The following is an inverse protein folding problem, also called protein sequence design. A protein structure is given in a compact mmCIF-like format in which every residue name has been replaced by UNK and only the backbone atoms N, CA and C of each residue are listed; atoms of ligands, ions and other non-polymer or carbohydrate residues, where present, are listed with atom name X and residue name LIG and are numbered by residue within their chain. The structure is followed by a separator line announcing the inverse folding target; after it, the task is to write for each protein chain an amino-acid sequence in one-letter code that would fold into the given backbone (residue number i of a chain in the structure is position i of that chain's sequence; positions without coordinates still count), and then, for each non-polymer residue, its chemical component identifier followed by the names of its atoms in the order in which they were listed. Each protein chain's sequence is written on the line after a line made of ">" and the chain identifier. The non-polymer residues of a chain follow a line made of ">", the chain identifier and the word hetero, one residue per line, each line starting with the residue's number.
data_IF_287545336271
#
_entry.id   IF_287545336271
#
_cell.length_a   1.000
_cell.length_b   1.000
_cell.length_c   1.000
_cell.angle_alpha   90.00
_cell.angle_beta   90.00
_cell.angle_gamma   90.00
#
_symmetry.space_group_name_H-M   'P 1'
#
loop_
_entity.id
_entity.type
_entity.pdbx_description
1 polymer ?
#
# COMPACT_ATOMS: atom_id res chain seq x y z
N UNK A 1 12.03 11.95 -17.38
CA UNK A 1 11.12 11.04 -16.96
C UNK A 1 10.35 12.18 -15.72
N UNK A 2 8.94 12.31 -15.33
CA UNK A 2 8.09 12.46 -14.36
C UNK A 2 7.42 11.45 -13.68
N UNK A 3 7.64 11.87 -12.49
CA UNK A 3 6.86 10.57 -11.58
C UNK A 3 5.91 11.70 -10.93
N UNK A 4 4.50 10.96 -11.10
CA UNK A 4 3.28 11.40 -10.19
C UNK A 4 3.33 11.08 -8.26
N UNK A 5 3.98 11.98 -7.89
CA UNK A 5 3.48 11.32 -6.23
C UNK A 5 2.22 11.35 -5.96
N UNK A 6 1.07 11.29 -6.72
CA UNK A 6 -0.57 10.67 -6.83
C UNK A 6 -0.49 9.62 -6.76
N UNK A 7 0.48 8.69 -7.68
CA UNK A 7 0.50 7.53 -7.77
C UNK A 7 2.19 6.85 -7.47
N UNK A 8 2.19 7.45 -6.49
CA UNK A 8 3.31 6.39 -5.79
C UNK A 8 3.29 6.02 -4.48
N UNK A 9 3.49 4.52 -4.17
CA UNK A 9 3.12 3.78 -3.22
C UNK A 9 4.74 3.55 -2.36
N UNK A 10 4.86 4.36 -1.30
CA UNK A 10 6.36 3.80 -0.82
C UNK A 10 5.94 3.21 0.58
N UNK A 11 6.98 2.20 0.76
CA UNK A 11 7.07 1.48 2.18
C UNK A 11 8.42 1.74 2.42
N UNK A 12 8.82 1.83 3.73
CA UNK A 12 10.18 1.92 4.16
C UNK A 12 10.15 1.77 5.51
N UNK A 13 11.49 1.63 6.23
CA UNK A 13 11.62 1.86 7.63
C UNK A 13 11.82 3.28 8.50
N UNK A 14 11.77 3.08 9.25
CA UNK A 14 11.81 4.28 10.40
C UNK A 14 14.02 4.04 10.94
N UNK A 15 13.82 5.47 11.56
CA UNK A 15 15.02 5.29 12.99
C UNK A 15 14.92 4.44 14.07
N UNK A 16 13.54 4.58 14.31
CA UNK A 16 12.91 3.55 15.57
C UNK A 16 12.01 3.01 15.68
N UNK A 17 11.67 2.74 14.03
CA UNK A 17 9.80 2.05 13.77
C UNK A 17 10.25 0.88 12.86
N UNK A 18 9.55 0.03 12.32
CA UNK A 18 9.80 -1.22 11.54
C UNK A 18 9.38 -0.74 9.99
N UNK A 19 8.58 -1.27 9.42
CA UNK A 19 7.97 -1.40 7.85
C UNK A 19 6.97 -0.65 7.95
N UNK A 20 6.71 1.07 6.95
CA UNK A 20 5.48 1.09 7.17
C UNK A 20 5.29 2.12 5.90
N UNK A 21 3.90 2.26 5.48
CA UNK A 21 3.70 2.69 4.05
C UNK A 21 4.05 4.54 4.55
N UNK A 22 4.82 5.13 4.16
CA UNK A 22 5.32 7.00 4.10
C UNK A 22 4.86 7.71 3.08
N UNK A 23 4.12 6.77 1.94
CA UNK A 23 3.19 7.62 1.07
C UNK A 23 2.56 6.33 0.48
N UNK A 24 1.02 6.80 0.58
CA UNK A 24 0.16 6.24 -0.35
C UNK A 24 -0.52 6.92 -1.55
N UNK A 25 -0.83 6.46 -2.64
CA UNK A 25 -1.19 6.93 -3.90
C UNK A 25 -2.42 7.35 -3.74
N UNK A 26 -3.14 8.43 -3.88
CA UNK A 26 -4.31 8.18 -4.21
C UNK A 26 -4.94 7.81 -5.90
N UNK A 27 -4.10 7.47 -6.71
CA UNK A 27 -4.62 6.84 -7.86
C UNK A 27 -3.28 5.63 -8.13
N UNK A 28 -3.70 4.72 -8.22
CA UNK A 28 -5.55 3.67 -8.05
C UNK A 28 -5.71 3.80 -6.81
N UNK A 29 -7.27 3.87 -6.70
CA UNK A 29 -7.80 3.89 -5.06
C UNK A 29 -7.70 2.19 -4.99
N UNK A 30 -7.27 1.62 -3.99
CA UNK A 30 -7.47 0.01 -3.76
C UNK A 30 -7.19 -0.01 -2.26
N UNK A 31 -7.99 -1.07 -1.38
CA UNK A 31 -8.33 -1.13 -0.09
C UNK A 31 -6.80 -1.89 0.41
N UNK A 32 -5.88 -2.50 -0.41
CA UNK A 32 -5.40 -3.82 0.25
C UNK A 32 -3.76 -3.74 -0.03
N UNK A 33 -3.64 -2.14 -0.18
CA UNK A 33 -1.54 -1.80 -0.16
C UNK A 33 -0.83 -2.97 -0.20
N UNK A 34 -1.03 -3.44 1.85
CA UNK A 34 0.24 -4.38 2.11
C UNK A 34 -0.17 -6.09 1.26
N UNK A 35 -1.29 -6.36 0.84
CA UNK A 35 -1.28 -7.82 0.04
C UNK A 35 -0.48 -7.28 -1.57
N UNK A 36 -1.10 -6.20 -2.14
CA UNK A 36 -0.50 -5.63 -3.21
C UNK A 36 1.17 -5.58 -2.97
N UNK A 37 1.90 -4.97 -2.38
CA UNK A 37 3.15 -4.70 -2.01
C UNK A 37 3.53 -5.91 -1.99
N UNK A 38 3.07 -7.17 -0.47
CA UNK A 38 3.78 -8.39 -0.90
C UNK A 38 3.70 -9.07 -1.80
N UNK A 39 2.90 -9.04 -2.68
CA UNK A 39 2.48 -9.81 -3.86
C UNK A 39 3.86 -9.26 -4.75
N UNK A 40 4.26 -8.08 -4.72
CA UNK A 40 5.26 -7.71 -5.75
C UNK A 40 6.76 -7.92 -5.12
N UNK A 41 6.52 -7.99 -3.93
CA UNK A 41 8.47 -7.69 -3.02
C UNK A 41 8.62 -8.66 -2.03
N UNK A 42 7.55 -9.87 -2.84
CA UNK A 42 7.75 -11.51 -2.10
C UNK A 42 9.18 -11.98 -2.53
N UNK A 43 10.23 -12.67 -1.70
CA UNK A 43 11.43 -13.04 -2.14
C UNK A 43 12.53 -11.89 -2.55
N UNK A 44 12.31 -10.95 -2.41
CA UNK A 44 12.96 -9.74 -2.71
C UNK A 44 14.00 -9.46 -1.76
N UNK A 45 15.17 -9.19 -1.94
CA UNK A 45 16.47 -8.81 -0.98
C UNK A 45 16.82 -7.13 -1.21
N UNK A 46 16.42 -6.30 -0.42
CA UNK A 46 16.80 -4.93 -1.31
C UNK A 46 18.50 -4.70 -1.25
N UNK A 47 19.05 -4.40 -1.92
CA UNK A 47 20.76 -3.66 -2.30
C UNK A 47 21.09 -2.61 -2.37
N UNK A 48 22.47 -1.80 -2.47
CA UNK A 48 22.69 -1.12 -3.27
C UNK A 48 22.61 -0.89 -4.56
N UNK A 49 22.35 -2.18 -5.27
CA UNK A 49 21.73 -1.89 -6.73
C UNK A 49 20.80 -2.35 -6.85
N UNK A 50 19.58 -0.99 -7.39
CA UNK A 50 18.09 -1.14 -7.54
C UNK A 50 17.62 -2.50 -8.16
N UNK A 51 16.47 -3.08 -7.41
CA UNK A 51 15.93 -4.08 -8.11
C UNK A 51 14.61 -3.48 -8.93
N UNK A 52 14.46 -3.55 -10.24
CA UNK A 52 13.13 -2.45 -10.40
C UNK A 52 12.41 -4.15 -11.43
N UNK A 53 11.17 -3.91 -10.93
CA UNK A 53 10.30 -4.94 -11.57
C UNK A 53 9.31 -4.09 -12.20
N UNK A 54 8.59 -4.50 -13.71
CA UNK A 54 7.59 -4.02 -14.00
C UNK A 54 6.29 -4.94 -13.88
N UNK A 55 4.63 -4.29 -14.09
CA UNK A 55 3.75 -5.50 -14.08
C UNK A 55 2.57 -4.42 -13.99
N UNK A 56 1.21 -5.03 -14.18
CA UNK A 56 0.16 -4.69 -14.56
C UNK A 56 -0.91 -4.84 -13.37
N UNK A 57 -1.60 -3.85 -12.43
CA UNK A 57 -2.24 -4.21 -11.25
C UNK A 57 -3.83 -3.93 -12.09
N UNK A 58 -4.80 -5.13 -11.87
CA UNK A 58 -5.98 -5.60 -12.63
C UNK A 58 -6.86 -4.77 -11.24
N UNK A 59 -7.34 -3.84 -11.57
CA UNK A 59 -8.26 -3.49 -10.71
C UNK A 59 -9.39 -2.47 -11.01
N UNK A 60 -11.12 -2.74 -10.24
CA UNK A 60 -11.81 -2.05 -10.78
C UNK A 60 -12.50 -1.80 -12.43
N UNK A 61 -11.98 -3.03 -13.17
CA UNK A 61 -12.18 -2.83 -14.20
C UNK A 61 -11.11 -2.39 -15.06
N UNK A 62 -10.15 -1.76 -14.63
CA UNK A 62 -9.07 -0.74 -15.10
C UNK A 62 -7.48 -1.46 -15.06
N UNK A 63 -6.81 -1.60 -15.86
CA UNK A 63 -5.12 -1.63 -16.27
C UNK A 63 -4.33 -0.98 -15.20
N UNK A 64 -3.46 -0.57 -14.56
CA UNK A 64 -2.62 0.07 -14.27
C UNK A 64 -1.11 -0.40 -14.09
N UNK A 65 -0.41 -0.12 -15.42
CA UNK A 65 1.05 -0.39 -15.42
C UNK A 65 1.31 -0.05 -14.00
N UNK A 66 2.24 -0.53 -13.67
CA UNK A 66 3.27 -0.03 -12.88
C UNK A 66 4.63 -0.23 -13.11
N UNK A 67 5.82 0.39 -12.35
CA UNK A 67 6.86 -0.11 -12.30
C UNK A 67 7.39 -0.09 -10.72
N UNK A 68 7.88 -1.04 -9.74
CA UNK A 68 8.32 -0.98 -8.43
C UNK A 68 9.61 -1.29 -8.40
N UNK A 69 10.09 -0.71 -7.51
CA UNK A 69 11.95 -0.64 -6.74
C UNK A 69 12.11 -1.05 -5.78
N UNK A 70 12.72 -2.04 -5.49
CA UNK A 70 13.57 -1.93 -4.73
C UNK A 70 15.03 -1.47 -4.05
N UNK A 71 15.43 -0.96 -3.12
CA UNK A 71 16.88 -0.47 -2.94
C UNK A 71 17.18 -0.56 -1.50
N UNK A 72 18.50 -0.35 -0.98
CA UNK A 72 19.08 -0.05 0.35
C UNK A 72 19.45 1.32 -0.08
N UNK A 73 19.59 2.39 1.12
CA UNK A 73 19.95 3.60 1.70
C UNK A 73 20.90 3.68 2.40
N UNK A 74 22.03 3.82 1.94
CA UNK A 74 23.24 3.20 2.82
C UNK A 74 23.80 4.38 3.58
N UNK A 75 23.07 5.63 3.14
CA UNK A 75 23.63 6.81 4.06
C UNK A 75 22.28 6.94 5.29
N UNK A 76 21.24 6.49 5.08
CA UNK A 76 20.00 6.37 6.15
C UNK A 76 20.41 4.61 7.24
N UNK A 77 20.75 4.87 8.27
CA UNK A 77 20.65 3.55 9.63
C UNK A 77 19.59 4.12 10.78
N UNK A 78 19.05 2.98 10.37
CA UNK A 78 18.08 2.24 12.03
C UNK A 78 18.99 2.53 13.28
N UNK A 79 18.34 2.17 14.15
CA UNK A 79 18.77 3.03 15.39
C UNK A 79 19.57 1.61 16.02
N UNK A 80 20.01 0.42 14.80
CA UNK A 80 20.83 -0.60 15.27
C UNK A 80 21.71 -0.54 14.25
N UNK A 81 22.00 0.41 13.36
CA UNK A 81 22.77 0.90 12.27
C UNK A 81 22.76 -0.08 11.24
N UNK A 82 21.74 -0.89 11.12
CA UNK A 82 21.16 -1.10 9.76
C UNK A 82 20.62 0.01 8.52
N UNK A 83 21.60 -0.68 7.51
CA UNK A 83 21.08 0.22 6.29
C UNK A 83 19.49 0.29 5.67
N UNK A 84 18.59 1.47 5.39
CA UNK A 84 17.35 1.30 5.55
C UNK A 84 16.99 0.90 3.99
N UNK A 85 15.82 0.20 3.68
CA UNK A 85 15.47 -0.58 3.10
C UNK A 85 14.23 0.12 2.11
N UNK A 86 14.47 0.37 0.63
CA UNK A 86 13.04 1.51 0.28
C UNK A 86 12.32 0.23 -0.59
N UNK A 87 11.08 0.45 -0.16
CA UNK A 87 10.16 -0.67 -1.63
C UNK A 87 9.10 0.61 -2.21
N UNK A 88 9.23 1.03 -3.58
CA UNK A 88 8.42 2.10 -4.07
C UNK A 88 7.60 1.31 -5.26
N UNK A 89 6.76 1.91 -5.39
CA UNK A 89 5.80 1.20 -6.59
C UNK A 89 4.94 3.12 -7.53
N UNK A 90 5.37 3.03 -8.27
CA UNK A 90 4.88 3.92 -9.17
C UNK A 90 3.92 3.64 -10.28
N UNK A 91 2.83 3.80 -10.19
CA UNK A 91 1.66 3.56 -11.32
C UNK A 91 1.42 4.75 -12.53
N UNK A 92 1.99 4.41 -13.52
CA UNK A 92 1.76 5.16 -14.99
C UNK A 92 0.33 5.29 -15.14
N UNK A 93 0.06 6.42 -15.75
CA UNK A 93 -0.74 7.10 -16.35
C UNK A 93 -1.92 5.82 -16.82
N UNK A 94 -3.04 5.12 -16.57
CA UNK A 94 -3.75 4.18 -17.55
C UNK A 94 -3.72 5.05 -19.19
N UNK A 95 -4.15 6.20 -19.17
CA UNK A 95 -4.72 7.02 -20.09
C UNK A 95 -3.20 6.62 -21.38
N UNK A 96 -1.42 5.97 -20.97
CA UNK A 96 -0.81 5.79 -21.78
C UNK A 96 -0.47 4.27 -21.71
N UNK A 97 -1.17 3.81 -23.29
CA UNK A 97 -1.14 2.94 -23.64
C UNK A 97 -0.75 1.06 -23.48
N UNK A 98 -0.85 0.32 -24.33
CA UNK A 98 -0.74 -1.16 -24.07
C UNK A 98 1.21 -1.59 -24.27
N UNK A 99 1.89 -0.84 -23.70
CA UNK A 99 3.22 -0.94 -23.79
C UNK A 99 3.45 -2.15 -22.78
N UNK A 100 4.52 -2.94 -23.62
CA UNK A 100 5.32 -3.82 -23.03
C UNK A 100 5.88 -3.55 -21.86
N UNK A 101 6.62 -2.77 -22.14
CA UNK A 101 7.66 -2.30 -21.29
C UNK A 101 8.01 -0.77 -20.89
N UNK A 102 8.36 -0.22 -20.13
CA UNK A 102 9.22 1.03 -20.08
C UNK A 102 9.94 1.25 -20.00
N UNK A 103 10.51 2.38 -20.24
CA UNK A 103 12.07 3.01 -19.87
C UNK A 103 12.11 4.00 -18.60
N UNK A 104 13.27 3.42 -17.44
CA UNK A 104 13.26 4.46 -16.58
C UNK A 104 14.57 4.31 -16.22
N UNK A 105 15.34 5.29 -15.83
CA UNK A 105 16.26 5.25 -14.86
C UNK A 105 16.68 4.12 -13.94
N UNK A 106 18.20 3.36 -13.71
CA UNK A 106 18.11 2.11 -12.86
C UNK A 106 18.03 2.95 -11.45
N UNK A 107 17.98 4.20 -11.24
CA UNK A 107 18.25 4.25 -9.75
C UNK A 107 17.19 5.04 -9.32
N UNK A 108 15.93 5.30 -10.19
CA UNK A 108 14.75 6.35 -10.26
C UNK A 108 14.19 6.66 -8.68
N UNK A 109 14.12 5.10 -7.83
CA UNK A 109 13.86 5.16 -6.56
C UNK A 109 14.52 6.07 -5.59
N UNK A 110 15.86 6.17 -5.90
CA UNK A 110 16.64 6.65 -4.83
C UNK A 110 16.85 8.00 -5.14
N UNK A 111 16.25 8.81 -6.46
CA UNK A 111 16.21 10.35 -6.86
C UNK A 111 14.96 10.32 -6.69
N UNK A 112 13.89 10.25 -6.40
CA UNK A 112 12.40 10.28 -5.73
C UNK A 112 12.79 10.26 -4.12
N UNK A 113 13.25 9.53 -3.32
CA UNK A 113 13.57 9.41 -2.18
C UNK A 113 14.42 10.78 -1.67
N UNK A 114 15.57 11.10 -3.23
CA UNK A 114 16.13 12.36 -2.48
C UNK A 114 15.85 13.78 -2.77
N UNK A 115 14.48 13.82 -3.51
CA UNK A 115 13.71 14.91 -4.26
C UNK A 115 12.76 15.00 -2.93
N UNK A 116 12.61 13.90 -2.06
CA UNK A 116 11.93 14.58 -0.73
C UNK A 116 12.47 15.43 0.56
N UNK A 117 13.96 15.15 0.59
CA UNK A 117 14.98 15.90 0.92
C UNK A 117 14.64 15.95 2.45
N UNK A 118 14.56 16.82 3.26
CA UNK A 118 14.27 17.36 4.75
C UNK A 118 12.73 16.41 5.04
N UNK A 119 12.13 16.61 4.02
CA UNK A 119 10.91 16.07 4.58
C UNK A 119 10.38 14.45 4.37
N UNK A 120 11.58 13.47 4.17
CA UNK A 120 11.88 12.55 4.40
C UNK A 120 12.53 12.29 5.52
N UNK A 121 13.65 13.13 5.76
CA UNK A 121 14.27 12.91 7.11
C UNK A 121 13.66 13.14 8.24
N UNK A 122 12.64 14.07 7.76
CA UNK A 122 11.88 14.15 9.16
C UNK A 122 10.73 13.01 9.81
N UNK A 123 10.55 12.62 8.55
CA UNK A 123 9.83 11.04 8.38
C UNK A 123 10.25 10.00 9.47
N UNK A 124 11.53 10.14 8.32
CA UNK A 124 12.53 8.68 9.06
C UNK A 124 12.71 8.99 11.00
N UNK A 125 13.18 9.94 11.50
CA UNK A 125 13.33 10.16 12.53
C UNK A 125 11.90 10.52 13.80
N UNK A 126 11.13 10.38 12.86
CA UNK A 126 9.35 10.39 13.53
C UNK A 126 8.85 9.16 14.39
N UNK A 127 7.68 8.79 14.71
CA UNK A 127 7.23 7.98 15.18
C UNK A 127 6.49 6.96 14.05
N UNK A 128 6.42 5.67 14.04
CA UNK A 128 5.34 5.13 13.67
C UNK A 128 4.22 5.77 13.78
N UNK A 129 3.01 6.04 12.73
CA UNK A 129 1.68 5.78 12.73
C UNK A 129 1.44 4.52 11.47
N UNK A 130 0.87 3.90 11.70
CA UNK A 130 0.38 3.02 10.40
C UNK A 130 -0.51 3.55 9.40
N UNK A 131 -1.54 4.20 10.40
CA UNK A 131 -2.88 4.79 9.76
C UNK A 131 -2.46 6.53 8.97
N UNK A 132 -1.25 6.83 9.50
CA UNK A 132 -0.56 8.21 8.84
C UNK A 132 0.24 8.56 7.42
N UNK A 133 -0.25 8.83 6.85
CA UNK A 133 0.46 9.31 5.65
C UNK A 133 1.83 10.31 5.59
N UNK A 134 3.05 9.54 6.23
CA UNK A 134 3.89 10.82 6.72
C UNK A 134 4.52 11.76 5.87
N UNK A 135 4.47 11.45 4.54
CA UNK A 135 4.33 12.51 3.29
C UNK A 135 3.27 13.23 2.88
N UNK A 136 2.10 13.05 3.36
CA UNK A 136 1.29 13.44 2.58
C UNK A 136 1.49 14.59 2.16
N UNK A 137 1.80 15.81 3.49
CA UNK A 137 2.11 16.98 3.32
C UNK A 137 2.96 17.43 1.71
N UNK A 138 4.04 16.79 2.35
CA UNK A 138 5.07 16.79 1.20
C UNK A 138 4.52 16.18 -0.15
N UNK A 139 4.11 15.39 -0.65
CA UNK A 139 3.48 15.23 -2.05
C UNK A 139 2.48 16.29 -2.50
N UNK A 140 1.88 17.58 -1.14
CA UNK A 140 1.03 18.29 -1.43
C UNK A 140 1.87 19.67 -2.27
N UNK A 141 3.01 19.86 -1.44
CA UNK A 141 4.01 20.56 -2.13
C UNK A 141 4.83 20.32 -3.41
N UNK A 142 5.06 19.14 -3.56
CA UNK A 142 6.02 18.67 -4.44
C UNK A 142 5.82 18.46 -5.45
N UNK A 143 4.48 17.84 -5.61
CA UNK A 143 3.16 16.95 -6.27
C UNK A 143 4.19 15.81 -7.40
N UNK A 144 5.70 16.38 -8.03
CA UNK A 144 6.43 15.18 -9.04
C UNK A 144 7.05 15.29 -8.96
N UNK A 145 8.18 14.61 -9.33
CA UNK A 145 9.52 14.41 -9.39
C UNK A 145 9.93 14.17 -10.53
N UNK A 146 11.12 15.47 -11.06
CA UNK A 146 11.70 14.75 -12.27
C UNK A 146 13.07 13.52 -12.31
N UNK A 147 12.82 13.32 -12.81
CA UNK A 147 14.24 12.06 -12.93
C UNK A 147 15.07 13.00 -14.10
N UNK A 148 16.79 12.23 -13.76
CA UNK A 148 17.91 12.84 -14.28
C UNK A 148 17.57 12.32 -15.60
N UNK A 149 17.09 10.82 -16.30
CA UNK A 149 17.25 10.45 -17.76
C UNK A 149 18.34 9.60 -17.31
N UNK A 150 19.36 9.39 -16.40
CA UNK A 150 20.53 9.14 -16.55
C UNK A 150 20.84 7.06 -16.63
N UNK A 151 21.11 6.48 -17.64
CA UNK A 151 21.26 5.10 -17.69
C UNK A 151 20.00 4.28 -17.68
N UNK A 152 19.23 4.98 -18.00
CA UNK A 152 17.84 4.12 -18.14
C UNK A 152 18.03 2.27 -18.80
N UNK A 153 17.09 1.98 -17.69
CA UNK A 153 16.89 0.66 -18.12
C UNK A 153 14.85 0.38 -18.65
N UNK A 154 15.19 -0.69 -19.78
CA UNK A 154 13.99 -0.48 -20.11
C UNK A 154 13.95 -1.79 -18.87
N UNK A 155 12.20 -1.88 -18.65
CA UNK A 155 11.63 -2.93 -17.67
C UNK A 155 10.37 -3.13 -17.70
N UNK A 156 9.85 -4.66 -18.34
CA UNK A 156 9.03 -5.42 -19.03
C UNK A 156 7.93 -5.26 -17.70
N UNK A 157 6.51 -5.44 -18.52
CA UNK A 157 5.48 -5.38 -17.62
C UNK A 157 4.78 -6.46 -17.41
N UNK A 158 5.81 -7.36 -16.49
CA UNK A 158 5.57 -9.22 -17.11
C UNK A 158 4.46 -9.36 -15.72
N UNK A 159 4.64 -8.75 -14.93
CA UNK A 159 3.88 -9.10 -13.15
C UNK A 159 2.24 -8.49 -13.27
N UNK A 160 1.58 -9.17 -13.35
CA UNK A 160 0.15 -9.58 -13.53
C UNK A 160 -0.46 -9.70 -12.08
N UNK A 161 -0.96 -8.76 -11.40
CA UNK A 161 -1.42 -8.01 -10.00
C UNK A 161 -3.06 -8.34 -10.04
N UNK A 162 -3.74 -9.37 -10.02
CA UNK A 162 -5.65 -9.04 -9.78
C UNK A 162 -5.81 -8.90 -8.86
N UNK A 163 -6.59 -7.49 -8.52
CA UNK A 163 -7.68 -7.53 -7.17
C UNK A 163 -8.55 -8.47 -7.06
N UNK A 164 -8.40 -10.08 -6.30
CA UNK A 164 -9.87 -10.43 -6.29
C UNK A 164 -10.36 -9.60 -4.81
N UNK A 165 -11.61 -8.56 -5.21
CA UNK A 165 -12.50 -8.49 -4.48
C UNK A 165 -12.91 -9.59 -3.16
N UNK A 166 -12.17 -9.60 -2.02
CA UNK A 166 -12.22 -10.44 -1.04
C UNK A 166 -13.79 -10.59 -0.81
N UNK A 167 -14.34 -11.54 -1.28
CA UNK A 167 -16.01 -11.84 -0.38
C UNK A 167 -16.00 -11.56 0.38
N UNK A 168 -16.51 -10.72 1.27
CA UNK A 168 -16.31 -10.39 2.77
C UNK A 168 -17.48 -11.54 2.85
N UNK A 169 -16.34 -12.36 3.31
CA UNK A 169 -17.34 -13.52 4.35
C UNK A 169 -18.27 -13.33 4.79
N UNK A 170 -19.40 -14.14 4.85
CA UNK A 170 -20.45 -13.53 5.54
C UNK A 170 -20.45 -13.23 7.30
N UNK A 171 -20.54 -12.55 7.70
CA UNK A 171 -20.61 -11.58 8.76
C UNK A 171 -20.86 -12.38 9.77
N UNK A 172 -19.81 -13.48 10.58
CA UNK A 172 -19.67 -14.12 11.75
C UNK A 172 -20.77 -13.77 12.61
N UNK A 173 -22.12 -14.04 12.60
CA UNK A 173 -23.26 -13.59 13.11
C UNK A 173 -22.48 -13.75 14.76
N UNK A 174 -22.21 -12.51 15.50
CA UNK A 174 -21.90 -13.22 16.95
C UNK A 174 -21.74 -13.95 17.94
N UNK A 175 -22.12 -15.35 18.08
CA UNK A 175 -22.62 -15.43 19.03
C UNK A 175 -23.44 -15.11 20.31
N UNK A 176 -22.95 -13.60 20.62
CA UNK A 176 -23.85 -13.11 21.74
C UNK A 176 -25.26 -12.44 20.79
N UNK A 177 -25.15 -12.06 19.83
CA UNK A 177 -26.03 -11.61 18.75
C UNK A 177 -27.43 -12.85 18.41
N UNK A 178 -26.83 -13.80 18.40
CA UNK A 178 -27.64 -15.10 18.30
C UNK A 178 -28.31 -15.37 19.86
N UNK A 179 -27.90 -15.30 20.64
CA UNK A 179 -28.36 -15.77 22.23
C UNK A 179 -28.93 -14.53 22.65
N UNK A 180 -28.86 -13.34 22.31
CA UNK A 180 -29.77 -12.22 22.69
C UNK A 180 -31.22 -12.26 21.58
N UNK A 181 -30.97 -13.18 20.55
CA UNK A 181 -32.42 -13.30 19.91
C UNK A 181 -33.10 -14.67 20.16
N UNK A 182 -32.15 -15.34 21.02
CA UNK A 182 -33.37 -16.50 21.41
C UNK A 182 -33.53 -16.28 22.88
N UNK A 183 -32.86 -15.53 23.65
CA UNK A 183 -33.66 -15.45 24.91
C UNK A 183 -34.46 -14.11 24.72
N UNK A 184 -34.87 -13.09 23.41
CA UNK A 184 -35.74 -12.30 23.42
C UNK A 184 -37.02 -13.06 22.96
N UNK A 185 -36.95 -14.06 22.08
CA UNK A 185 -38.15 -15.29 21.73
C UNK A 185 -38.70 -16.12 22.57
N UNK A 186 -37.67 -16.31 24.23
CA UNK A 186 -38.00 -17.46 24.97
C UNK A 186 -39.32 -16.50 25.78
N UNK A 187 -38.71 -15.02 26.03
CA UNK A 187 -39.43 -14.07 26.83
C UNK A 187 -40.90 -13.63 26.16
N UNK A 188 -40.85 -13.91 25.23
CA UNK A 188 -41.84 -13.34 24.40
C UNK A 188 -43.44 -14.82 24.54
N UNK A 189 -42.20 -16.16 24.36
CA UNK A 189 -43.02 -16.99 24.54
C UNK A 189 -43.41 -17.06 26.01
N UNK A 190 -43.01 -16.78 26.75
CA UNK A 190 -43.03 -17.01 28.03
C UNK A 190 -44.61 -15.75 28.75
N UNK A 191 -43.92 -15.02 28.35
CA UNK A 191 -45.49 -13.85 28.17
C UNK A 191 -46.94 -14.33 27.21
N UNK A 192 -46.72 -14.89 26.64
CA UNK A 192 -48.25 -15.19 25.57
C UNK A 192 -48.47 -16.67 26.68
N UNK A 193 -47.70 -17.67 27.22
CA UNK A 193 -47.98 -17.90 27.98
C UNK A 193 -48.50 -17.76 29.14
N UNK A 194 -47.88 -17.03 29.41
CA UNK A 194 -48.66 -16.92 30.93
C UNK A 194 -49.90 -15.64 30.96
N UNK A 195 -50.14 -15.15 29.70
CA UNK A 195 -51.27 -14.17 29.44
C UNK A 195 -52.33 -15.52 29.10
N UNK A 196 -52.01 -16.61 28.68
CA UNK A 196 -52.69 -17.35 28.19
C UNK A 196 -53.56 -18.52 30.03
N UNK A 197 -53.23 -18.09 31.04
CA UNK A 197 -53.19 -18.74 32.08
C UNK A 197 -54.25 -17.62 32.98
N UNK A 198 -54.25 -16.90 32.81
CA UNK A 198 -55.41 -15.74 33.60
C UNK A 198 -56.74 -15.85 32.99
N UNK A 199 -57.32 -16.55 31.79
CA UNK A 199 -58.20 -16.60 30.83
C UNK A 199 -59.30 -17.51 31.11
N UNK A 200 -58.75 -18.65 32.13
CA UNK A 200 -59.72 -19.52 32.58
C UNK A 200 -59.69 -19.60 34.35
#
# INVERSE_FOLDING_TARGET
>A
MRIDLDCLLWRTRGHKWDYSFVLRPNLPVIEWWYDFHEGIFSGITPSIHPKNIGGILHTNGKKYPFIATAFQDVDAKDEAGRSVAHFLVWFHSPEHDDTASLEVPAGWGSEVVRAFGPDWRSAFAGNDDPDVDLLAAARTRLKSVMLSGDNPVIVALEHQVIQKKKSRAPKRISRRLLMIAGAALFLILLLIWLASQEVT
#
